data_IF_569276240607
#
_entry.id   IF_569276240607
#
_cell.length_a   1.000
_cell.length_b   1.000
_cell.length_c   1.000
_cell.angle_alpha   90.00
_cell.angle_beta   90.00
_cell.angle_gamma   90.00
#
_symmetry.space_group_name_H-M   'P 1'
#
loop_
_entity.id
_entity.type
_entity.pdbx_description
1 polymer ?
#
# COMPACT_ATOMS: atom_id res chain seq x y z
N UNK A 1 -22.17 -34.48 -19.20
CA UNK A 1 -21.86 -33.18 -18.61
C UNK A 1 -21.89 -32.43 -19.42
N UNK A 2 -22.47 -31.05 -19.62
CA UNK A 2 -23.12 -30.11 -20.79
C UNK A 2 -22.05 -28.92 -20.95
N UNK A 3 -20.97 -28.82 -22.08
CA UNK A 3 -20.38 -28.09 -22.06
C UNK A 3 -20.31 -26.54 -21.82
N UNK A 4 -21.85 -26.77 -21.45
CA UNK A 4 -21.72 -25.00 -20.83
C UNK A 4 -21.35 -25.31 -19.34
N UNK A 5 -21.39 -25.90 -18.37
CA UNK A 5 -21.51 -26.18 -17.31
C UNK A 5 -19.79 -25.91 -17.01
N UNK A 6 -19.17 -26.34 -17.48
CA UNK A 6 -17.70 -26.22 -17.55
C UNK A 6 -17.24 -25.21 -17.98
N UNK A 7 -18.04 -24.33 -18.99
CA UNK A 7 -17.57 -22.97 -19.06
C UNK A 7 -17.89 -21.78 -17.95
N UNK A 8 -19.15 -22.42 -17.36
CA UNK A 8 -19.32 -21.43 -16.28
C UNK A 8 -18.34 -21.58 -14.99
N UNK A 9 -17.93 -22.99 -14.80
CA UNK A 9 -17.46 -23.67 -13.18
C UNK A 9 -15.95 -23.06 -14.09
N UNK A 10 -15.41 -22.92 -15.14
CA UNK A 10 -14.17 -22.29 -14.83
C UNK A 10 -14.50 -20.78 -14.74
N UNK A 11 -15.46 -19.80 -15.66
CA UNK A 11 -15.20 -18.62 -15.14
C UNK A 11 -15.26 -18.14 -13.68
N UNK A 12 -16.08 -19.24 -12.83
CA UNK A 12 -15.82 -18.97 -11.66
C UNK A 12 -14.84 -19.32 -10.99
N UNK A 13 -14.09 -20.49 -11.36
CA UNK A 13 -12.62 -20.90 -10.98
C UNK A 13 -11.69 -18.97 -11.11
N UNK A 14 -11.97 -18.65 -12.47
CA UNK A 14 -10.85 -17.73 -12.96
C UNK A 14 -10.94 -16.27 -12.04
N UNK A 15 -12.21 -16.10 -11.84
CA UNK A 15 -13.10 -14.83 -10.54
C UNK A 15 -12.07 -15.14 -9.56
N UNK A 16 -12.69 -16.39 -8.80
CA UNK A 16 -11.85 -16.41 -7.05
C UNK A 16 -10.36 -16.83 -7.30
N UNK A 17 -9.74 -16.80 -8.29
CA UNK A 17 -8.30 -16.67 -8.68
C UNK A 17 -7.74 -15.10 -8.32
N UNK A 18 -8.16 -14.60 -9.29
CA UNK A 18 -7.96 -13.11 -9.46
C UNK A 18 -8.34 -12.17 -8.33
N UNK A 19 -9.32 -12.77 -7.73
CA UNK A 19 -9.80 -12.30 -6.23
C UNK A 19 -8.76 -12.55 -5.08
N UNK A 20 -8.38 -13.51 -5.06
CA UNK A 20 -7.47 -13.98 -4.11
C UNK A 20 -6.30 -13.28 -4.62
N UNK A 21 -5.48 -12.84 -5.69
CA UNK A 21 -4.67 -12.51 -5.99
C UNK A 21 -4.35 -10.56 -5.77
N UNK A 22 -5.94 -10.38 -6.13
CA UNK A 22 -5.66 -8.92 -5.79
C UNK A 22 -5.88 -8.63 -4.03
N UNK A 23 -6.67 -9.53 -3.45
CA UNK A 23 -6.13 -9.61 -1.94
C UNK A 23 -4.81 -9.81 -1.57
N UNK A 24 -3.52 -11.04 -1.80
CA UNK A 24 -2.85 -10.75 -1.44
C UNK A 24 -1.46 -9.27 -2.02
N UNK A 25 -1.73 -9.00 -3.38
CA UNK A 25 -1.19 -7.93 -3.60
C UNK A 25 -1.62 -6.82 -2.80
N UNK A 26 -3.18 -6.21 -2.51
CA UNK A 26 -3.34 -5.28 -1.50
C UNK A 26 -2.68 -5.19 -0.35
N UNK A 27 -2.53 -6.59 0.36
CA UNK A 27 -1.91 -6.75 1.64
C UNK A 27 -0.48 -6.52 1.41
N UNK A 28 0.45 -6.89 0.50
CA UNK A 28 1.38 -6.52 0.01
C UNK A 28 1.93 -5.51 0.29
N UNK A 29 0.65 -4.10 -0.77
CA UNK A 29 1.51 -2.93 -0.26
C UNK A 29 0.71 -2.06 0.99
N UNK A 30 0.06 -2.98 1.73
CA UNK A 30 0.01 -2.22 2.89
C UNK A 30 1.14 -2.93 3.66
N UNK A 31 1.67 -3.71 3.66
CA UNK A 31 2.59 -4.30 4.52
C UNK A 31 3.44 -3.47 4.29
N UNK A 32 3.89 -3.40 2.98
CA UNK A 32 4.88 -2.27 2.30
C UNK A 32 5.39 -0.94 2.85
N UNK A 33 3.88 -0.30 2.75
CA UNK A 33 3.55 0.99 3.01
C UNK A 33 3.78 1.12 4.68
N UNK A 34 2.84 0.15 5.89
CA UNK A 34 3.08 0.31 7.08
C UNK A 34 4.38 -0.27 7.68
N UNK A 35 5.34 -0.63 6.64
CA UNK A 35 6.86 -1.25 7.17
C UNK A 35 7.86 -0.80 7.07
N UNK A 36 8.05 -0.17 6.09
CA UNK A 36 8.78 0.92 4.89
C UNK A 36 9.15 2.41 5.79
N UNK A 37 10.50 2.38 6.82
CA UNK A 37 11.16 3.01 7.51
C UNK A 37 12.24 3.55 6.93
N UNK A 38 12.49 5.05 6.83
CA UNK A 38 13.72 5.28 6.44
C UNK A 38 15.00 5.24 6.75
N UNK A 39 15.53 4.35 5.64
CA UNK A 39 16.89 4.05 5.87
C UNK A 39 18.46 4.68 6.05
N UNK A 40 18.02 6.01 5.80
CA UNK A 40 19.21 6.72 6.13
C UNK A 40 19.78 6.88 3.97
N UNK A 41 19.39 6.11 3.21
CA UNK A 41 19.81 5.88 2.06
C UNK A 41 19.61 6.83 1.15
N UNK A 42 19.89 7.33 0.36
CA UNK A 42 19.73 8.17 -0.47
C UNK A 42 18.79 9.52 0.08
N UNK A 43 17.94 10.19 -0.52
CA UNK A 43 17.17 11.71 0.08
C UNK A 43 15.75 10.87 0.41
N UNK A 44 15.52 11.92 2.00
CA UNK A 44 14.63 11.49 2.52
C UNK A 44 13.05 11.86 1.19
N UNK A 45 13.04 12.68 0.29
CA UNK A 45 12.21 13.05 -1.00
C UNK A 45 11.90 11.82 -1.62
N UNK A 46 13.04 10.68 -1.41
CA UNK A 46 12.94 9.75 -2.54
C UNK A 46 11.99 8.50 -1.79
N UNK A 47 12.36 8.81 -0.28
CA UNK A 47 11.17 8.10 0.82
C UNK A 47 9.92 8.27 0.79
N UNK A 48 9.27 9.54 0.37
CA UNK A 48 8.01 9.97 0.99
C UNK A 48 7.67 9.33 -0.79
N UNK A 49 8.62 9.74 -2.31
CA UNK A 49 7.95 9.30 -3.06
C UNK A 49 7.71 7.47 -3.35
N UNK A 50 8.16 6.86 -2.43
CA UNK A 50 8.24 5.21 -2.45
C UNK A 50 6.97 5.15 -1.62
N UNK A 51 7.25 5.96 -0.20
CA UNK A 51 5.67 5.92 0.24
C UNK A 51 4.44 6.32 -0.35
N UNK A 52 4.41 7.05 -1.18
CA UNK A 52 3.20 7.65 -2.01
C UNK A 52 2.95 6.83 -3.02
N UNK A 53 3.78 5.96 -3.53
CA UNK A 53 3.61 4.89 -4.28
C UNK A 53 2.87 3.32 -3.98
N UNK A 54 3.58 3.28 -2.73
CA UNK A 54 2.52 2.25 -1.86
C UNK A 54 1.35 2.65 -1.66
N UNK A 55 0.98 3.94 -1.03
CA UNK A 55 -0.52 4.80 -0.71
C UNK A 55 -1.00 4.66 -2.46
N UNK A 56 -0.59 5.08 -2.79
CA UNK A 56 -1.57 5.08 -4.24
C UNK A 56 -2.11 3.46 -4.60
N UNK A 57 -1.33 2.85 -4.63
CA UNK A 57 -1.44 1.44 -5.30
C UNK A 57 -2.21 0.71 -4.28
N UNK A 58 -2.04 0.67 -2.82
CA UNK A 58 -3.20 0.15 -1.85
C UNK A 58 -4.69 0.93 -2.23
N UNK A 59 -4.76 2.12 -2.45
CA UNK A 59 -6.16 3.10 -2.90
C UNK A 59 -6.66 2.38 -4.22
N UNK A 60 -6.13 2.20 -5.27
CA UNK A 60 -6.16 1.38 -6.64
C UNK A 60 -7.12 0.53 -6.27
N UNK A 61 -6.25 -0.45 -5.41
CA UNK A 61 -7.47 -1.63 -5.06
C UNK A 61 -8.20 -1.62 -3.84
N UNK A 62 -8.89 -0.09 -3.80
CA UNK A 62 -10.02 0.90 -2.98
C UNK A 62 -9.87 0.18 -1.48
N UNK A 63 -8.80 0.33 -1.18
CA UNK A 63 -8.52 0.20 0.61
C UNK A 63 -9.13 2.31 1.16
N UNK A 64 -8.91 2.91 0.36
CA UNK A 64 -9.82 4.28 0.33
C UNK A 64 -8.69 4.66 1.89
N UNK A 65 -7.32 4.95 2.02
CA UNK A 65 -7.00 5.81 2.75
C UNK A 65 -7.15 7.24 2.64
N UNK A 66 -6.69 8.11 3.56
CA UNK A 66 -6.77 9.48 3.65
C UNK A 66 -5.21 10.33 3.20
N UNK A 67 -5.35 11.04 2.71
CA UNK A 67 -3.94 11.81 2.96
C UNK A 67 -3.54 12.11 3.95
N UNK A 68 -4.83 12.43 5.15
CA UNK A 68 -4.06 12.94 6.28
C UNK A 68 -3.16 11.66 7.11
N UNK A 69 -3.92 10.04 6.56
CA UNK A 69 -3.08 8.86 6.98
C UNK A 69 -1.74 9.01 6.63
N UNK A 70 -1.42 9.22 4.95
CA UNK A 70 -0.03 9.40 4.32
C UNK A 70 0.88 10.26 4.78
N UNK A 71 -0.12 11.45 5.65
CA UNK A 71 1.09 12.39 6.07
C UNK A 71 1.17 12.18 7.56
N UNK A 72 0.29 11.30 8.17
CA UNK A 72 0.79 10.87 9.49
C UNK A 72 2.36 9.60 9.30
N UNK A 73 1.71 8.94 8.54
CA UNK A 73 3.02 7.40 8.81
C UNK A 73 4.35 8.07 7.89
N UNK A 74 4.11 9.04 6.81
CA UNK A 74 5.47 9.61 6.43
C UNK A 74 6.32 10.03 7.47
N UNK A 75 5.23 11.09 8.68
CA UNK A 75 6.55 11.41 9.70
C UNK A 75 7.24 10.71 10.66
N UNK A 76 5.94 9.11 10.57
CA UNK A 76 6.30 7.84 11.48
C UNK A 76 7.16 7.30 11.40
N UNK A 77 7.62 7.10 9.88
CA UNK A 77 8.66 6.42 8.84
C UNK A 77 10.01 6.97 9.31
N UNK A 78 10.09 8.38 9.61
CA UNK A 78 11.58 8.81 9.75
C UNK A 78 11.83 8.69 11.20
N UNK A 79 13.52 8.48 10.77
CA UNK A 79 13.88 8.17 12.24
C UNK A 79 13.91 9.61 13.75
N UNK A 80 14.53 8.97 14.43
CA UNK A 80 14.54 9.82 15.64
C UNK A 80 15.84 11.29 15.30
N UNK A 81 16.21 11.07 14.44
CA UNK A 81 17.53 12.37 13.84
C UNK A 81 16.57 13.54 13.17
N UNK A 82 15.11 13.09 12.86
CA UNK A 82 14.32 14.07 12.28
C UNK A 82 12.95 14.69 13.63
N UNK A 83 13.25 14.10 14.77
CA UNK A 83 12.52 14.78 15.93
C UNK A 83 11.94 16.23 15.51
N UNK A 84 12.89 17.06 15.32
CA UNK A 84 12.61 18.30 15.03
C UNK A 84 11.37 18.85 14.25
N UNK A 85 11.69 18.37 13.22
CA UNK A 85 10.78 18.17 11.43
C UNK A 85 9.34 17.89 11.80
N UNK A 86 9.42 16.55 12.89
CA UNK A 86 7.93 16.17 13.32
C UNK A 86 7.63 17.30 14.41
N UNK A 87 8.30 17.45 15.62
CA UNK A 87 7.58 19.05 16.02
C UNK A 87 6.97 19.47 15.21
N UNK A 88 7.75 20.23 14.16
CA UNK A 88 7.25 21.31 13.83
C UNK A 88 6.11 21.41 12.77
N UNK A 89 5.62 19.79 12.22
CA UNK A 89 4.82 19.71 11.47
C UNK A 89 3.03 19.41 11.94
N UNK A 90 3.17 19.53 13.49
CA UNK A 90 2.40 18.73 14.42
C UNK A 90 2.11 20.27 15.28
N UNK A 91 2.60 21.63 15.35
CA UNK A 91 2.65 22.55 15.77
C UNK A 91 1.51 23.49 14.98
#
# INVERSE_FOLDING_TARGET
>A
MLKTEMAKDFLEYVKATYTKIDKAEMATYLLLLTTTVYDGLGGVRDHIIKLKHYFNKANEMKVELGENFLKWLILESLPISFDAVKLTYNA
#
